data_IF_578578645861
#
_entry.id   IF_578578645861
#
_cell.length_a   1.000
_cell.length_b   1.000
_cell.length_c   1.000
_cell.angle_alpha   90.00
_cell.angle_beta   90.00
_cell.angle_gamma   90.00
#
_symmetry.space_group_name_H-M   'P 1'
#
loop_
_entity.id
_entity.type
_entity.pdbx_description
1 polymer ?
#
# COMPACT_ATOMS: atom_id res chain seq x y z
N UNK A 1 50.24 48.31 44.76
CA UNK A 1 51.65 47.84 45.62
C UNK A 1 51.54 46.23 45.43
N UNK A 2 51.34 45.12 44.36
CA UNK A 2 51.18 44.17 43.85
C UNK A 2 51.98 43.11 45.20
N UNK A 3 51.24 42.33 45.30
CA UNK A 3 51.78 40.40 45.32
C UNK A 3 50.65 39.42 45.10
N UNK A 4 50.95 38.70 44.34
CA UNK A 4 50.59 37.41 43.31
C UNK A 4 50.97 36.04 44.54
N UNK A 5 50.44 35.24 44.67
CA UNK A 5 50.26 33.60 44.49
C UNK A 5 48.85 33.29 44.96
N UNK A 6 48.60 32.57 43.93
CA UNK A 6 48.64 30.95 43.55
C UNK A 6 47.85 30.60 44.24
N UNK A 7 47.02 29.57 43.89
CA UNK A 7 46.88 27.78 44.42
C UNK A 7 45.39 27.21 44.14
N UNK A 8 45.12 26.96 42.90
CA UNK A 8 44.86 25.33 42.28
C UNK A 8 43.88 24.79 42.63
N UNK A 9 43.03 24.51 41.99
CA UNK A 9 42.33 23.16 42.27
C UNK A 9 40.94 23.30 41.19
N UNK A 10 41.48 23.34 40.03
CA UNK A 10 40.93 21.77 38.97
C UNK A 10 40.15 20.87 39.58
N UNK A 11 38.93 20.84 39.00
CA UNK A 11 38.05 20.11 38.30
C UNK A 11 37.11 20.14 36.84
N UNK A 12 37.96 20.36 35.96
CA UNK A 12 37.68 19.95 34.42
C UNK A 12 36.32 18.33 34.65
N UNK A 13 34.80 18.69 33.79
CA UNK A 13 34.48 17.73 33.07
C UNK A 13 33.74 17.91 32.07
N UNK A 14 33.80 17.57 30.84
CA UNK A 14 33.22 17.83 30.09
C UNK A 14 31.36 17.86 29.64
N UNK A 15 31.45 19.09 29.60
CA UNK A 15 29.49 18.77 28.81
C UNK A 15 29.99 18.16 27.71
N UNK A 16 29.37 16.98 27.23
CA UNK A 16 29.35 16.05 25.87
C UNK A 16 28.55 16.91 24.94
N UNK A 17 29.21 17.01 23.61
CA UNK A 17 28.42 17.48 22.75
C UNK A 17 26.97 16.54 22.52
N UNK A 18 25.64 16.71 22.72
CA UNK A 18 25.17 16.37 21.84
C UNK A 18 24.85 16.54 20.27
N UNK A 19 25.42 15.81 19.64
CA UNK A 19 25.24 15.69 18.01
C UNK A 19 23.65 15.14 17.93
N UNK A 20 22.60 15.98 17.10
CA UNK A 20 21.80 15.40 16.63
C UNK A 20 21.69 14.29 15.27
N UNK A 21 21.61 13.38 15.29
CA UNK A 21 21.64 12.21 14.81
C UNK A 21 20.70 12.41 13.45
N UNK A 22 20.97 12.84 12.27
CA UNK A 22 20.09 13.62 11.48
C UNK A 22 19.72 11.63 10.67
N UNK A 23 18.87 11.18 11.24
CA UNK A 23 17.88 10.33 10.25
C UNK A 23 18.45 10.74 8.67
N UNK A 24 18.75 10.31 7.58
CA UNK A 24 18.77 10.19 6.30
C UNK A 24 17.50 9.36 5.81
N UNK A 25 16.89 9.92 5.90
CA UNK A 25 14.98 9.05 5.26
C UNK A 25 15.97 8.90 4.18
N UNK A 26 16.70 6.91 3.55
CA UNK A 26 16.96 7.20 2.16
C UNK A 26 15.64 7.52 1.52
N UNK A 27 15.57 8.52 0.28
CA UNK A 27 14.44 8.46 -0.44
C UNK A 27 14.68 6.94 -1.18
N UNK A 28 13.75 6.34 -1.36
CA UNK A 28 13.21 5.44 -1.99
C UNK A 28 13.23 5.65 -3.72
N UNK A 29 14.56 5.38 -4.39
CA UNK A 29 14.55 5.35 -6.06
C UNK A 29 12.90 5.14 -6.18
N UNK A 30 13.03 6.60 -7.42
CA UNK A 30 12.13 7.00 -8.01
C UNK A 30 11.48 6.05 -9.41
N UNK A 31 10.70 5.05 -9.04
CA UNK A 31 10.20 4.15 -9.95
C UNK A 31 9.42 5.03 -10.44
N UNK A 32 9.65 4.78 -12.12
CA UNK A 32 8.48 4.64 -13.49
C UNK A 32 6.53 3.96 -12.55
N UNK A 33 5.76 4.76 -12.66
CA UNK A 33 4.71 4.49 -11.97
C UNK A 33 4.00 3.36 -13.22
N UNK A 34 3.96 1.76 -12.54
CA UNK A 34 2.93 0.72 -13.18
C UNK A 34 1.80 0.86 -13.45
N UNK A 35 1.58 0.02 -14.10
CA UNK A 35 -0.43 -0.50 -13.23
C UNK A 35 -0.56 -1.00 -12.16
N UNK A 36 0.54 -1.90 -11.69
CA UNK A 36 -0.02 -1.69 -10.31
C UNK A 36 -0.02 -1.00 -9.05
N UNK A 37 0.95 0.20 -9.57
CA UNK A 37 0.68 1.93 -8.94
C UNK A 37 -0.51 2.21 -9.12
N UNK A 38 -0.87 2.49 -10.13
CA UNK A 38 -1.99 2.74 -10.50
C UNK A 38 -3.46 2.34 -10.16
N UNK A 39 -3.48 1.12 -10.02
CA UNK A 39 -4.91 0.39 -9.44
C UNK A 39 -4.77 -0.02 -8.10
N UNK A 40 -3.29 0.65 -7.19
CA UNK A 40 -3.47 0.63 -6.37
C UNK A 40 -4.32 1.75 -5.05
N UNK A 41 -4.41 0.95 -3.76
CA UNK A 41 -5.56 1.71 -2.86
C UNK A 41 -6.25 0.66 -2.57
N UNK A 42 -7.59 1.62 -1.77
CA UNK A 42 -8.48 1.01 -0.77
C UNK A 42 -9.71 1.02 -1.00
N UNK A 43 -10.69 0.02 -1.46
CA UNK A 43 -11.95 -0.20 -2.02
C UNK A 43 -13.24 -0.40 -1.20
N UNK A 44 -14.19 0.02 -1.08
CA UNK A 44 -15.30 -0.65 -0.59
C UNK A 44 -16.55 -0.91 -1.59
N UNK A 45 -16.97 -1.86 -0.99
CA UNK A 45 -18.44 -2.10 -1.76
C UNK A 45 -19.05 -3.42 -1.28
N UNK A 46 -19.54 -4.05 -2.15
CA UNK A 46 -20.30 -5.46 -1.98
C UNK A 46 -19.58 -6.89 -2.55
N UNK A 47 -20.19 -7.49 -1.72
CA UNK A 47 -19.83 -8.96 -2.15
C UNK A 47 -21.26 -9.38 -2.89
N UNK A 48 -20.97 -9.62 -4.36
CA UNK A 48 -22.58 -9.38 -4.83
C UNK A 48 -23.36 -11.13 -4.71
N UNK A 49 -22.51 -11.77 -5.00
CA UNK A 49 -22.76 -13.55 -4.90
C UNK A 49 -21.25 -14.32 -4.28
N UNK A 50 -21.66 -15.23 -3.33
CA UNK A 50 -20.60 -16.12 -2.72
C UNK A 50 -21.04 -17.33 -2.62
N UNK A 51 -20.37 -18.56 -3.73
CA UNK A 51 -20.66 -20.08 -3.31
C UNK A 51 -20.75 -20.50 -1.44
N UNK A 52 -20.14 -19.90 -0.78
CA UNK A 52 -20.08 -20.44 0.52
C UNK A 52 -20.94 -19.27 1.54
N UNK A 53 -21.52 -18.70 1.08
CA UNK A 53 -22.21 -17.55 1.85
C UNK A 53 -23.31 -16.56 1.60
N UNK A 54 -23.82 -16.21 2.26
CA UNK A 54 -24.78 -15.00 1.68
C UNK A 54 -24.13 -13.90 1.36
N UNK A 55 -24.49 -12.92 0.07
CA UNK A 55 -24.24 -11.99 -0.18
C UNK A 55 -23.92 -10.67 0.87
N UNK A 56 -22.90 -10.07 1.41
CA UNK A 56 -21.70 -8.78 1.94
C UNK A 56 -22.18 -7.50 1.58
N UNK A 57 -22.24 -6.61 2.29
CA UNK A 57 -22.13 -5.48 2.14
C UNK A 57 -20.97 -4.42 2.78
N UNK A 58 -20.47 -3.40 2.47
CA UNK A 58 -19.29 -2.69 3.41
C UNK A 58 -18.44 -3.51 3.29
N UNK A 59 -17.65 -4.11 2.48
CA UNK A 59 -16.78 -5.55 2.62
C UNK A 59 -15.56 -4.38 1.82
N UNK A 60 -14.42 -4.27 2.72
CA UNK A 60 -13.42 -3.50 2.48
C UNK A 60 -12.22 -4.28 1.39
N UNK A 61 -11.98 -3.72 -0.49
CA UNK A 61 -10.53 -4.40 -0.86
C UNK A 61 -9.74 -3.93 -0.55
N UNK A 62 -8.23 -4.11 -0.02
CA UNK A 62 -7.03 -3.41 -0.03
C UNK A 62 -6.43 -4.20 -1.26
N UNK A 63 -5.79 -3.83 -2.09
CA UNK A 63 -5.45 -3.81 -3.87
C UNK A 63 -3.58 -2.97 -3.20
N UNK A 64 -2.49 -3.88 -2.99
CA UNK A 64 -1.11 -3.63 -2.90
C UNK A 64 -0.98 -3.70 -3.98
N UNK A 65 0.64 -3.14 -4.59
CA UNK A 65 0.94 -3.79 -5.41
C UNK A 65 2.20 -4.91 -4.82
N UNK A 66 2.48 -5.48 -5.26
CA UNK A 66 3.42 -7.17 -5.70
C UNK A 66 4.25 -6.88 -5.98
N UNK A 67 4.11 -6.65 -7.64
CA UNK A 67 5.42 -6.97 -8.72
C UNK A 67 5.36 -6.07 -9.48
N UNK A 68 5.90 -6.00 -10.76
CA UNK A 68 5.47 -5.17 -11.92
C UNK A 68 4.58 -5.66 -12.74
N UNK A 69 3.56 -4.73 -12.80
CA UNK A 69 2.16 -4.99 -12.96
C UNK A 69 1.45 -6.04 -12.68
N UNK A 70 1.70 -6.41 -11.01
CA UNK A 70 0.75 -7.54 -10.04
C UNK A 70 0.41 -7.32 -8.92
N UNK A 71 -0.38 -7.00 -8.79
CA UNK A 71 -0.64 -6.45 -7.53
C UNK A 71 -1.63 -7.68 -6.40
N UNK A 72 -1.46 -7.39 -5.01
CA UNK A 72 -1.87 -8.52 -4.32
C UNK A 72 -3.02 -8.05 -3.66
N UNK A 73 -4.47 -8.52 -3.99
CA UNK A 73 -5.52 -8.39 -3.48
C UNK A 73 -5.83 -8.99 -2.57
N UNK A 74 -6.53 -7.99 -1.08
CA UNK A 74 -6.98 -8.80 -0.09
C UNK A 74 -8.37 -8.27 0.24
N UNK A 75 -9.32 -9.06 1.40
CA UNK A 75 -10.43 -8.50 1.63
C UNK A 75 -10.44 -9.04 3.36
N UNK A 76 -10.71 -7.70 3.73
CA UNK A 76 -11.47 -7.73 5.60
C UNK A 76 -12.07 -8.55 5.86
N UNK A 77 -13.09 -9.77 5.03
CA UNK A 77 -13.57 -10.71 5.13
C UNK A 77 -12.90 -12.15 4.84
N UNK A 78 -12.51 -13.14 5.82
CA UNK A 78 -12.08 -14.19 6.05
C UNK A 78 -12.25 -15.25 5.25
N UNK A 79 -13.40 -15.18 4.47
CA UNK A 79 -13.92 -16.05 3.36
C UNK A 79 -13.20 -15.96 2.13
N UNK A 80 -12.76 -14.85 1.70
CA UNK A 80 -11.96 -13.87 0.16
C UNK A 80 -10.91 -14.49 0.56
N UNK A 81 -9.80 -15.17 -0.06
CA UNK A 81 -8.14 -15.60 0.00
C UNK A 81 -7.79 -14.59 -0.31
N UNK A 82 -6.44 -14.19 0.28
CA UNK A 82 -5.70 -12.56 -0.54
C UNK A 82 -5.13 -14.14 -1.85
N UNK A 83 -4.79 -13.00 -2.69
CA UNK A 83 -4.49 -13.92 -4.57
C UNK A 83 -3.42 -12.49 -4.87
N UNK A 84 -2.72 -13.03 -5.41
CA UNK A 84 -1.81 -12.04 -6.47
C UNK A 84 -2.59 -12.45 -7.87
N UNK A 85 -2.84 -11.24 -8.42
CA UNK A 85 -2.87 -11.40 -10.04
C UNK A 85 -2.27 -10.60 -10.93
N UNK A 86 -1.82 -10.81 -12.02
CA UNK A 86 -0.88 -10.15 -12.82
C UNK A 86 -2.29 -8.91 -13.86
N UNK A 87 -1.65 -8.29 -14.47
CA UNK A 87 -2.31 -7.00 -14.91
C UNK A 87 -1.87 -6.62 -15.99
N UNK A 88 -2.79 -6.48 -17.02
CA UNK A 88 -2.82 -5.80 -18.09
C UNK A 88 -3.40 -4.56 -18.57
N UNK A 89 -3.28 -3.68 -19.50
CA UNK A 89 -3.84 -2.64 -20.23
C UNK A 89 -4.31 -3.67 -21.40
N UNK A 90 -5.74 -3.05 -21.63
CA UNK A 90 -6.82 -3.17 -23.09
C UNK A 90 -7.26 -2.73 -23.16
N UNK A 91 -6.91 -1.77 -24.40
CA UNK A 91 -7.74 -0.50 -24.55
C UNK A 91 -8.16 0.23 -23.38
N UNK A 92 -9.42 0.78 -22.96
CA UNK A 92 -9.42 1.65 -21.87
C UNK A 92 -9.76 0.53 -20.71
N UNK A 93 -9.13 -0.50 -20.63
CA UNK A 93 -9.37 -1.18 -19.28
C UNK A 93 -8.07 -1.75 -18.94
N UNK A 94 -8.24 -1.73 -17.72
CA UNK A 94 -7.10 -2.32 -16.56
C UNK A 94 -7.77 -3.80 -15.96
N UNK A 95 -7.11 -5.21 -16.50
CA UNK A 95 -7.50 -6.45 -16.53
C UNK A 95 -6.60 -7.16 -16.29
N UNK A 96 -7.40 -8.08 -15.26
CA UNK A 96 -6.21 -9.59 -15.11
C UNK A 96 -5.47 -10.26 -16.44
N UNK A 97 -4.45 -9.91 -16.36
CA UNK A 97 -3.60 -10.82 -16.92
C UNK A 97 -3.88 -12.42 -17.46
N UNK A 98 -3.40 -13.34 -16.79
CA UNK A 98 -3.53 -14.74 -16.45
C UNK A 98 -4.40 -14.82 -15.08
N UNK A 99 -4.99 -16.40 -15.34
CA UNK A 99 -5.53 -16.66 -13.95
C UNK A 99 -6.83 -16.77 -13.98
N UNK A 100 -7.50 -17.42 -12.83
CA UNK A 100 -8.70 -17.50 -12.82
C UNK A 100 -9.77 -16.32 -12.17
N UNK A 101 -8.88 -15.32 -12.09
CA UNK A 101 -10.00 -14.23 -11.43
C UNK A 101 -10.06 -13.46 -12.89
N UNK A 102 -11.42 -12.56 -11.99
CA UNK A 102 -11.80 -11.07 -12.90
C UNK A 102 -11.41 -10.03 -11.95
N UNK A 103 -10.38 -9.14 -12.61
CA UNK A 103 -9.90 -7.97 -12.12
C UNK A 103 -9.99 -7.02 -13.65
N UNK A 104 -11.21 -6.29 -13.18
CA UNK A 104 -11.66 -5.19 -13.97
C UNK A 104 -11.60 -3.84 -14.20
N UNK A 105 -11.05 -2.75 -14.06
CA UNK A 105 -11.12 -1.45 -13.95
C UNK A 105 -11.43 -0.98 -15.37
N UNK A 106 -13.35 -0.35 -15.61
CA UNK A 106 -12.80 0.06 -17.09
C UNK A 106 -12.70 1.96 -16.76
N UNK A 107 -11.74 2.30 -17.24
CA UNK A 107 -11.20 3.59 -17.06
C UNK A 107 -12.08 4.79 -17.89
N UNK A 108 -12.70 4.59 -19.05
CA UNK A 108 -13.56 5.17 -19.51
C UNK A 108 -14.67 5.14 -19.26
N UNK A 109 -14.86 4.63 -18.10
CA UNK A 109 -16.84 4.65 -18.10
C UNK A 109 -16.90 5.17 -16.27
N UNK A 110 -16.40 4.14 -15.97
CA UNK A 110 -15.85 4.58 -14.03
C UNK A 110 -14.38 4.01 -13.39
N UNK A 111 -13.51 5.18 -13.59
CA UNK A 111 -12.06 4.77 -13.19
C UNK A 111 -12.08 4.11 -11.91
N UNK A 112 -13.18 4.77 -10.90
CA UNK A 112 -12.91 4.28 -9.56
C UNK A 112 -13.50 2.98 -9.43
N UNK A 113 -14.48 2.29 -10.14
CA UNK A 113 -15.10 1.25 -9.85
C UNK A 113 -14.05 -0.03 -10.31
N UNK A 114 -14.19 -1.56 -9.55
CA UNK A 114 -13.39 -2.55 -8.94
C UNK A 114 -14.49 -3.73 -9.48
N UNK A 115 -14.62 -4.45 -10.30
CA UNK A 115 -15.25 -5.71 -10.74
C UNK A 115 -13.93 -6.49 -10.50
N UNK A 116 -14.32 -7.75 -9.32
CA UNK A 116 -13.42 -8.57 -9.00
C UNK A 116 -14.36 -10.27 -8.72
N UNK A 117 -13.60 -10.91 -9.20
CA UNK A 117 -14.05 -12.24 -8.39
C UNK A 117 -13.06 -12.91 -8.19
N UNK A 118 -13.35 -13.81 -6.98
CA UNK A 118 -12.15 -14.31 -6.27
C UNK A 118 -12.36 -15.52 -5.95
N UNK A 119 -12.26 -16.88 -6.11
CA UNK A 119 -12.75 -18.20 -5.55
C UNK A 119 -14.39 -18.23 -5.39
N UNK A 120 -15.01 -18.37 -6.66
CA UNK A 120 -16.15 -18.12 -6.97
C UNK A 120 -17.23 -17.31 -5.82
N UNK A 121 -16.44 -15.99 -5.53
CA UNK A 121 -17.48 -14.80 -4.95
C UNK A 121 -16.79 -13.59 -5.84
N UNK A 122 -18.12 -13.25 -6.22
CA UNK A 122 -17.89 -11.98 -7.51
C UNK A 122 -18.08 -10.60 -6.55
N UNK A 123 -17.73 -9.64 -6.46
CA UNK A 123 -18.04 -8.28 -5.50
C UNK A 123 -17.48 -6.99 -6.55
N UNK A 124 -18.71 -6.11 -6.32
CA UNK A 124 -18.25 -5.06 -7.16
C UNK A 124 -18.18 -3.51 -5.56
N UNK A 125 -16.96 -3.10 -6.46
CA UNK A 125 -16.13 -2.10 -5.16
C UNK A 125 -16.04 -1.03 -5.59
N UNK A 126 -15.89 0.19 -4.96
CA UNK A 126 -15.17 1.24 -4.94
C UNK A 126 -14.46 2.14 -4.57
N UNK A 127 -13.40 3.03 -5.21
CA UNK A 127 -12.32 3.28 -4.79
C UNK A 127 -13.13 4.24 -3.75
N UNK A 128 -11.85 4.69 -2.44
CA UNK A 128 -12.06 5.39 -1.53
C UNK A 128 -11.63 6.61 -2.04
#
# INVERSE_FOLDING_TARGET
MAMRAYWIRVLTLLLAALLPASAAIAATPERKPDLADMVAGTYEGDIISDARGSSKSGVTITVVRSGKNVVEVSCDCARIPKVQIPLEKAMDAILAASGPHVFLIDTARDPRRLSLTIDDASLSVERQ
#
